data_IF_277144624097
#
_entry.id   IF_277144624097
#
_cell.length_a   1.000
_cell.length_b   1.000
_cell.length_c   1.000
_cell.angle_alpha   90.00
_cell.angle_beta   90.00
_cell.angle_gamma   90.00
#
_symmetry.space_group_name_H-M   'P 1'
#
loop_
_entity.id
_entity.type
_entity.pdbx_description
1 polymer ?
#
# COMPACT_ATOMS: atom_id res chain seq x y z
N UNK A 1 9.06 12.53 6.23
CA UNK A 1 7.82 12.48 6.01
C UNK A 1 7.39 13.98 5.16
N UNK A 2 6.63 13.22 4.05
CA UNK A 2 6.62 14.82 3.23
C UNK A 2 4.70 14.74 2.75
N UNK A 3 4.35 15.96 3.01
CA UNK A 3 2.57 16.16 2.70
C UNK A 3 2.93 16.86 1.35
N UNK A 4 2.35 16.29 0.53
CA UNK A 4 1.87 17.61 -0.59
C UNK A 4 0.14 16.99 -1.56
N UNK A 5 -0.01 18.36 -2.30
CA UNK A 5 -1.16 18.14 -2.79
C UNK A 5 -2.07 18.73 -2.32
N UNK A 6 -3.14 18.68 -2.95
CA UNK A 6 -4.60 19.51 -2.58
C UNK A 6 -5.14 19.17 -1.40
N UNK A 7 -5.98 20.43 -0.26
CA UNK A 7 -6.63 19.61 0.49
C UNK A 7 -7.67 18.80 0.05
N UNK A 8 -7.98 17.82 0.67
CA UNK A 8 -8.98 16.82 0.27
C UNK A 8 -8.85 15.55 1.56
N UNK A 9 -10.19 15.54 1.25
CA UNK A 9 -11.12 14.64 2.67
C UNK A 9 -10.05 13.14 2.11
N UNK A 10 -9.32 12.57 1.02
CA UNK A 10 -9.33 11.15 0.75
C UNK A 10 -7.26 11.24 0.57
N UNK A 11 -6.97 11.10 1.54
CA UNK A 11 -5.38 11.00 1.89
C UNK A 11 -4.60 9.90 1.63
N UNK A 12 -3.81 9.54 0.88
CA UNK A 12 -2.61 8.42 0.40
C UNK A 12 -1.71 8.51 1.48
N UNK A 13 -1.68 7.32 1.99
CA UNK A 13 -0.31 6.94 2.50
C UNK A 13 0.50 6.37 1.81
N UNK A 14 1.69 6.72 1.16
CA UNK A 14 3.22 6.56 0.32
C UNK A 14 4.08 5.40 1.46
N UNK A 15 4.37 4.21 1.15
CA UNK A 15 5.34 3.59 2.54
C UNK A 15 6.28 2.64 1.19
N UNK A 16 7.12 3.63 1.03
CA UNK A 16 8.71 2.77 0.11
C UNK A 16 9.09 1.84 0.46
N UNK A 17 9.73 1.26 -0.46
CA UNK A 17 10.93 0.30 -0.15
C UNK A 17 12.04 0.81 0.49
N UNK A 18 12.57 0.32 1.08
CA UNK A 18 14.13 1.09 1.56
C UNK A 18 14.96 1.40 -0.15
N UNK A 19 14.90 0.21 -0.73
CA UNK A 19 16.09 0.64 -1.61
C UNK A 19 15.50 1.14 -2.95
N UNK A 20 14.36 1.97 -2.91
CA UNK A 20 13.68 2.94 -3.81
C UNK A 20 14.36 4.22 -3.62
N UNK A 21 14.58 5.23 -4.73
CA UNK A 21 14.76 6.63 -4.90
C UNK A 21 14.19 6.95 -3.81
N UNK A 22 14.31 8.50 -3.84
CA UNK A 22 13.52 9.28 -3.58
C UNK A 22 12.08 9.84 -3.95
N UNK A 23 12.67 9.82 -4.94
CA UNK A 23 11.61 10.41 -5.79
C UNK A 23 10.73 9.04 -6.89
N UNK A 24 10.58 8.08 -5.88
CA UNK A 24 9.97 6.39 -6.67
C UNK A 24 8.82 7.08 -7.15
N UNK A 25 8.06 7.80 -5.84
CA UNK A 25 6.81 7.88 -5.97
C UNK A 25 6.00 9.07 -6.87
N UNK A 26 7.32 10.44 -7.35
CA UNK A 26 6.64 11.41 -7.90
C UNK A 26 5.31 11.01 -9.48
N UNK A 27 5.99 10.02 -9.89
CA UNK A 27 4.89 9.87 -11.09
C UNK A 27 3.56 9.82 -10.65
N UNK A 28 3.48 8.69 -9.61
CA UNK A 28 2.08 8.73 -9.26
C UNK A 28 1.35 9.26 -8.31
N UNK A 29 2.02 10.02 -7.67
CA UNK A 29 1.77 11.75 -6.84
C UNK A 29 1.28 12.38 -8.02
N UNK A 30 1.94 12.85 -8.79
CA UNK A 30 1.83 13.44 -9.91
C UNK A 30 0.08 13.68 -10.38
N UNK A 31 -0.35 12.46 -10.92
CA UNK A 31 -1.03 11.79 -10.94
C UNK A 31 -2.79 11.46 -9.68
N UNK A 32 -2.32 11.22 -8.71
CA UNK A 32 -3.10 10.99 -7.98
C UNK A 32 -3.40 12.94 -7.30
N UNK A 33 -2.34 13.88 -7.64
CA UNK A 33 -2.81 14.69 -7.30
C UNK A 33 -3.95 15.77 -8.47
N UNK A 34 -3.61 15.01 -9.37
CA UNK A 34 -5.01 15.34 -10.61
C UNK A 34 -5.94 14.98 -10.74
N UNK A 35 -6.42 13.69 -9.27
CA UNK A 35 -7.25 13.17 -9.17
C UNK A 35 -8.07 13.61 -7.81
N UNK A 36 -7.28 14.51 -7.31
CA UNK A 36 -7.53 15.78 -6.39
C UNK A 36 -7.61 14.98 -4.94
N UNK A 37 -6.47 13.93 -4.76
CA UNK A 37 -5.64 13.23 -3.68
C UNK A 37 -4.96 13.77 -3.52
N UNK A 38 -5.03 14.21 -1.46
CA UNK A 38 -3.69 14.59 -0.64
C UNK A 38 -2.70 13.27 -0.56
N UNK A 39 -1.49 13.46 -0.75
CA UNK A 39 -0.45 12.19 -0.44
C UNK A 39 0.38 12.52 0.47
N UNK A 40 0.54 11.39 1.45
CA UNK A 40 1.36 11.31 2.76
C UNK A 40 2.57 10.60 2.42
N UNK A 41 3.98 10.69 2.14
CA UNK A 41 5.04 9.93 1.41
C UNK A 41 5.82 10.04 2.76
N UNK A 42 6.49 8.52 2.71
CA UNK A 42 7.00 8.60 4.43
C UNK A 42 8.68 8.22 3.31
N UNK A 43 9.47 8.97 3.77
CA UNK A 43 11.26 8.72 3.32
C UNK A 43 11.87 7.36 3.86
N UNK A 44 11.31 6.73 4.58
CA UNK A 44 11.77 5.38 4.58
C UNK A 44 10.43 4.55 5.91
N UNK A 45 10.45 3.11 5.60
CA UNK A 45 10.23 2.74 6.53
C UNK A 45 10.84 1.87 7.47
N UNK A 46 12.12 1.71 7.34
CA UNK A 46 12.62 1.26 7.99
C UNK A 46 13.12 2.16 9.83
N UNK A 47 13.11 0.82 10.71
CA UNK A 47 12.55 0.64 12.46
C UNK A 47 11.04 1.04 12.36
N UNK A 48 10.24 1.35 11.21
CA UNK A 48 8.79 1.37 11.61
C UNK A 48 8.13 0.15 11.86
N UNK A 49 7.53 0.52 13.00
CA UNK A 49 6.39 -0.54 13.13
C UNK A 49 4.98 -0.23 13.86
N UNK A 50 3.67 -1.20 13.60
CA UNK A 50 2.39 -0.83 13.51
C UNK A 50 2.36 0.44 14.28
N UNK A 51 2.81 0.16 15.79
CA UNK A 51 2.10 1.59 16.92
C UNK A 51 3.16 3.04 16.37
N UNK A 52 4.32 2.50 15.63
CA UNK A 52 4.97 4.00 15.54
C UNK A 52 3.92 4.77 14.03
N UNK A 53 4.21 3.70 12.86
CA UNK A 53 3.03 4.10 12.17
C UNK A 53 1.94 4.86 12.62
N UNK A 54 1.08 4.28 12.93
CA UNK A 54 0.05 4.98 13.86
C UNK A 54 0.12 6.63 14.46
N UNK A 55 1.25 6.25 15.50
CA UNK A 55 1.36 8.06 16.14
C UNK A 55 1.77 9.31 15.04
N UNK A 56 2.54 8.45 14.09
CA UNK A 56 2.94 9.39 13.00
C UNK A 56 1.75 9.84 12.48
N UNK A 57 0.82 8.71 11.88
CA UNK A 57 -0.89 8.99 10.66
C UNK A 57 -1.59 9.66 12.04
N UNK A 58 -1.63 9.69 13.45
CA UNK A 58 -2.44 10.51 13.84
C UNK A 58 -2.22 12.06 14.32
N UNK A 59 -1.00 12.42 13.90
CA UNK A 59 -0.13 13.77 13.73
C UNK A 59 -0.95 14.40 12.75
N UNK A 60 -1.30 13.86 11.61
CA UNK A 60 -1.92 14.52 10.35
C UNK A 60 -3.01 14.45 10.61
N UNK A 61 -4.27 14.03 11.28
CA UNK A 61 -5.44 13.75 11.09
C UNK A 61 -5.87 13.31 10.25
N UNK A 62 -5.50 12.50 9.67
CA UNK A 62 -6.13 11.80 8.04
C UNK A 62 -6.87 10.84 8.43
N UNK A 63 -7.90 11.26 8.58
CA UNK A 63 -9.40 9.71 8.47
C UNK A 63 -9.77 9.78 7.04
N UNK A 64 -9.79 8.41 6.66
CA UNK A 64 -9.94 7.64 5.67
C UNK A 64 -8.77 7.59 4.48
N UNK A 65 -7.52 7.73 5.28
CA UNK A 65 -6.64 7.11 4.57
C UNK A 65 -6.81 5.60 3.93
N UNK A 66 -6.09 6.14 2.46
CA UNK A 66 -5.85 4.50 1.58
C UNK A 66 -4.02 4.35 2.12
N UNK A 67 -3.95 3.33 2.23
CA UNK A 67 -2.20 2.71 2.05
C UNK A 67 -1.85 2.16 0.96
N UNK A 68 -0.22 2.50 0.37
CA UNK A 68 0.20 2.04 -0.93
C UNK A 68 1.40 1.74 -0.24
N UNK A 69 1.76 0.23 -0.09
CA UNK A 69 3.31 -0.09 -0.18
C UNK A 69 3.80 -0.56 -1.33
N UNK A 70 5.24 -0.63 -1.67
CA UNK A 70 6.03 -1.13 -1.97
C UNK A 70 7.18 -1.68 -1.32
N UNK A 71 7.43 -2.80 -1.65
CA UNK A 71 8.48 -3.60 -1.08
C UNK A 71 8.01 -3.98 0.44
N UNK A 72 8.96 -3.50 1.42
CA UNK A 72 8.98 -3.71 2.72
C UNK A 72 8.00 -2.60 3.05
N UNK A 73 7.63 -1.38 2.45
CA UNK A 73 6.47 -0.49 2.59
C UNK A 73 5.59 -1.32 2.82
N UNK A 74 4.96 -2.30 1.41
CA UNK A 74 4.15 -2.85 1.43
C UNK A 74 3.96 -4.02 2.90
N UNK A 75 5.13 -4.81 3.23
CA UNK A 75 4.83 -5.55 4.53
C UNK A 75 4.58 -4.63 5.64
N UNK A 76 4.58 -3.35 5.73
CA UNK A 76 4.38 -2.47 6.96
C UNK A 76 2.82 -1.83 6.45
N UNK A 77 2.35 -1.62 5.59
CA UNK A 77 0.77 -1.40 4.92
C UNK A 77 0.13 -2.66 5.54
N UNK A 78 0.32 -3.87 5.29
CA UNK A 78 -0.36 -5.01 5.70
C UNK A 78 -0.54 -5.04 7.19
N UNK A 79 0.26 -4.59 8.05
CA UNK A 79 0.60 -4.28 9.27
C UNK A 79 -0.17 -3.79 9.60
N UNK A 80 -0.50 -2.60 9.34
CA UNK A 80 -1.20 -1.31 9.88
C UNK A 80 -2.40 -1.46 9.83
N UNK A 81 -2.94 -2.34 8.16
CA UNK A 81 -4.58 -2.34 7.97
C UNK A 81 -5.01 -3.82 8.46
N UNK A 82 -4.02 -4.28 8.73
CA UNK A 82 -4.60 -5.72 9.91
C UNK A 82 -4.99 -5.05 11.05
N UNK A 83 -4.25 -4.27 11.75
CA UNK A 83 -4.09 -4.31 13.78
C UNK A 83 -4.76 -2.81 13.29
N UNK A 84 -5.19 -2.21 12.39
CA UNK A 84 -5.27 -0.29 12.71
C UNK A 84 -7.62 -0.39 12.46
N UNK A 85 -7.78 -1.20 12.86
CA UNK A 85 -9.61 -1.58 12.31
C UNK A 85 -9.86 -0.01 12.48
N UNK A 86 -10.95 0.54 11.36
CA UNK A 86 -11.51 1.24 10.82
C UNK A 86 -10.90 3.04 10.65
N UNK A 87 -9.36 2.54 10.70
CA UNK A 87 -8.14 3.77 10.10
C UNK A 87 -7.88 3.68 8.91
N UNK A 88 -8.67 3.26 8.05
CA UNK A 88 -8.20 2.77 6.76
C UNK A 88 -9.50 2.29 5.81
N UNK A 89 -9.34 2.74 4.95
CA UNK A 89 -10.37 2.76 3.57
C UNK A 89 -9.82 1.24 2.64
N UNK A 90 -8.55 1.67 2.21
CA UNK A 90 -8.12 0.41 1.21
C UNK A 90 -6.59 0.72 1.31
N UNK A 91 -6.47 -0.30 0.48
CA UNK A 91 -5.03 -0.53 0.34
C UNK A 91 -4.03 -1.21 -0.74
N UNK A 92 -3.23 -0.49 -1.38
CA UNK A 92 -2.32 -1.29 -2.33
C UNK A 92 -1.23 -1.89 -1.89
N UNK A 93 -1.35 -3.24 -2.18
CA UNK A 93 0.10 -3.89 -1.55
C UNK A 93 1.20 -4.35 -3.02
N UNK A 94 2.43 -3.85 -3.08
CA UNK A 94 2.76 -3.84 -4.19
C UNK A 94 4.51 -4.77 -4.13
N UNK A 95 4.12 -5.71 -4.75
CA UNK A 95 5.23 -7.22 -4.64
C UNK A 95 5.62 -7.83 -3.35
N UNK A 96 4.37 -7.64 -2.58
CA UNK A 96 4.05 -8.41 -1.32
C UNK A 96 2.98 -9.06 -0.86
N UNK A 97 2.87 -10.12 -0.54
CA UNK A 97 1.49 -11.17 -0.07
C UNK A 97 1.48 -10.55 1.66
N UNK A 98 -0.05 -11.28 2.01
CA UNK A 98 -0.04 -11.24 3.40
C UNK A 98 0.86 -11.71 3.94
N UNK A 99 1.17 -11.17 5.56
CA UNK A 99 2.17 -11.43 6.23
C UNK A 99 2.21 -13.25 6.74
N UNK A 100 0.77 -13.40 6.98
CA UNK A 100 0.71 -14.79 7.12
C UNK A 100 0.97 -15.88 6.36
N UNK A 101 0.84 -15.48 4.72
CA UNK A 101 1.16 -16.52 3.71
C UNK A 101 3.21 -16.52 3.61
N UNK A 102 3.63 -17.72 2.93
CA UNK A 102 4.91 -18.03 2.75
C UNK A 102 5.17 -16.97 1.52
N UNK A 103 6.18 -16.53 1.39
CA UNK A 103 7.11 -15.48 0.57
C UNK A 103 7.16 -16.39 -0.44
N UNK A 104 8.14 -15.60 -1.46
CA UNK A 104 8.86 -16.26 -2.87
C UNK A 104 9.79 -17.28 -2.63
N UNK A 105 10.78 -17.22 -1.52
CA UNK A 105 11.50 -18.12 -0.56
C UNK A 105 10.66 -18.96 0.09
N UNK A 106 9.66 -18.99 0.11
CA UNK A 106 8.64 -19.98 1.01
C UNK A 106 8.66 -19.62 3.32
N UNK A 107 9.51 -18.05 3.03
CA UNK A 107 9.42 -17.37 4.66
C UNK A 107 7.94 -17.21 5.04
N UNK A 108 7.38 -17.16 5.89
CA UNK A 108 6.35 -16.43 6.54
C UNK A 108 6.82 -15.57 7.69
N UNK A 109 6.81 -14.20 7.35
CA UNK A 109 6.96 -12.98 7.73
C UNK A 109 6.30 -13.08 9.36
N UNK A 110 5.11 -13.14 9.31
CA UNK A 110 4.07 -12.97 10.80
C UNK A 110 2.82 -13.87 10.49
N UNK A 111 2.90 -15.46 11.23
CA UNK A 111 1.71 -16.39 10.77
C UNK A 111 0.93 -15.76 11.58
N UNK A 112 1.08 -14.95 12.76
CA UNK A 112 -0.15 -14.32 13.48
C UNK A 112 -1.20 -13.05 12.69
N UNK A 113 -0.34 -12.78 11.85
CA UNK A 113 -0.60 -11.35 11.16
C UNK A 113 -2.54 -11.60 10.80
N UNK A 114 -3.08 -10.57 11.28
CA UNK A 114 -4.73 -11.13 11.26
C UNK A 114 -5.07 -10.44 9.85
N UNK A 115 -6.17 -11.12 9.17
CA UNK A 115 -6.94 -10.70 8.10
C UNK A 115 -7.26 -9.22 7.84
N UNK A 116 -7.14 -8.54 7.01
CA UNK A 116 -7.54 -7.34 6.98
C UNK A 116 -9.14 -6.92 6.05
N UNK A 117 -9.70 -6.21 6.79
CA UNK A 117 -11.39 -5.66 6.69
C UNK A 117 -11.23 -4.42 5.14
N UNK A 118 -10.54 -4.20 5.11
CA UNK A 118 -10.86 -2.87 4.01
C UNK A 118 -10.43 -3.65 2.23
N UNK A 119 -10.98 -2.78 1.71
CA UNK A 119 -10.62 -3.07 -0.10
C UNK A 119 -9.25 -3.20 -0.27
N UNK A 120 -8.97 -4.00 -1.10
CA UNK A 120 -7.34 -4.49 -1.16
C UNK A 120 -7.12 -4.74 -2.35
N UNK A 121 -6.07 -3.79 -2.97
CA UNK A 121 -5.37 -4.47 -4.71
C UNK A 121 -3.98 -5.09 -4.08
N UNK A 122 -3.81 -6.41 -4.34
CA UNK A 122 -2.40 -6.53 -4.56
C UNK A 122 -2.05 -6.34 -5.96
N UNK A 123 -0.63 -5.64 -6.01
CA UNK A 123 0.05 -5.87 -7.25
C UNK A 123 0.70 -6.88 -7.49
N UNK A 124 0.79 -7.81 -8.38
CA UNK A 124 1.60 -8.83 -8.73
C UNK A 124 2.69 -8.36 -9.21
N UNK A 125 3.63 -9.09 -9.41
CA UNK A 125 5.48 -8.51 -9.90
C UNK A 125 6.26 -9.57 -10.06
N UNK A 126 7.43 -9.26 -10.65
CA UNK A 126 7.82 -10.56 -10.51
C UNK A 126 8.61 -11.22 -8.98
N UNK A 127 8.43 -10.10 -7.77
CA UNK A 127 8.26 -10.54 -7.00
C UNK A 127 7.97 -11.24 -5.91
N UNK A 128 6.07 -11.32 -6.33
CA UNK A 128 5.27 -11.34 -6.01
C UNK A 128 4.43 -11.98 -7.35
N UNK A 129 4.41 -13.34 -7.82
CA UNK A 129 3.44 -13.75 -8.90
C UNK A 129 2.34 -13.91 -8.69
N UNK A 130 1.64 -14.01 -9.55
CA UNK A 130 0.15 -14.21 -9.43
C UNK A 130 -0.72 -15.27 -8.64
N UNK A 131 0.33 -16.43 -8.60
CA UNK A 131 0.03 -17.53 -7.83
C UNK A 131 0.12 -17.26 -6.29
N UNK A 132 0.82 -16.88 -6.03
CA UNK A 132 1.19 -16.02 -4.72
C UNK A 132 -0.06 -15.40 -4.31
N UNK A 133 0.29 -14.13 -5.26
CA UNK A 133 -0.51 -13.12 -4.54
C UNK A 133 -2.48 -13.68 -4.78
N UNK A 134 -2.53 -14.73 -5.47
CA UNK A 134 -4.17 -15.33 -5.15
C UNK A 134 -4.46 -16.30 -3.88
N UNK A 135 -3.34 -15.97 -3.04
CA UNK A 135 -3.50 -16.72 -1.49
C UNK A 135 -3.83 -15.95 -0.65
N UNK A 136 -3.56 -14.05 -1.38
CA UNK A 136 -3.82 -13.26 -0.26
C UNK A 136 -5.99 -13.45 -0.22
N UNK A 137 -6.10 -13.57 -0.91
CA UNK A 137 -7.89 -13.80 -1.09
C UNK A 137 -8.45 -14.14 0.21
N UNK A 138 -8.00 -15.14 0.77
CA UNK A 138 -8.26 -15.55 2.58
C UNK A 138 -7.94 -14.49 3.69
N UNK A 139 -7.59 -13.66 3.26
CA UNK A 139 -6.88 -12.69 4.31
C UNK A 139 -7.41 -11.10 3.68
N UNK A 140 -8.57 -11.03 3.19
CA UNK A 140 -8.96 -10.19 2.51
C UNK A 140 -10.54 -10.21 2.97
N UNK A 141 -11.60 -9.51 3.59
CA UNK A 141 -12.97 -9.89 3.85
C UNK A 141 -13.27 -8.45 3.36
N UNK A 142 -12.47 -7.14 2.53
CA UNK A 142 -13.36 -6.51 1.82
C UNK A 142 -12.88 -6.89 0.20
N UNK A 143 -13.18 -5.85 -0.38
CA UNK A 143 -13.27 -6.49 -2.02
C UNK A 143 -11.24 -6.53 -2.47
N UNK A 144 -11.38 -7.99 -2.94
CA UNK A 144 -10.17 -8.21 -3.00
C UNK A 144 -9.71 -8.25 -4.56
N UNK A 145 -8.65 -7.93 -5.00
CA UNK A 145 -8.21 -7.52 -6.37
C UNK A 145 -6.86 -8.02 -6.47
N UNK A 146 -6.12 -8.11 -7.72
CA UNK A 146 -5.12 -8.64 -8.44
C UNK A 146 -5.00 -7.81 -9.53
N UNK A 147 -3.86 -7.01 -9.33
CA UNK A 147 -3.54 -6.34 -10.83
C UNK A 147 -2.57 -6.79 -10.98
N UNK A 148 -1.90 -7.16 -12.24
CA UNK A 148 -0.71 -8.12 -12.56
C UNK A 148 0.22 -6.80 -13.50
N UNK A 149 0.93 -6.72 -13.19
CA UNK A 149 2.10 -5.43 -13.86
C UNK A 149 2.96 -6.15 -14.67
N UNK A 150 3.43 -6.62 -15.67
CA UNK A 150 4.79 -7.29 -15.95
C UNK A 150 5.81 -6.07 -16.50
N UNK A 151 6.08 -5.63 -15.19
CA UNK A 151 7.49 -5.40 -15.22
C UNK A 151 8.20 -5.34 -13.45
N UNK A 152 9.57 -4.99 -13.87
CA UNK A 152 10.19 -4.95 -12.61
C UNK A 152 10.19 -3.74 -12.10
N UNK A 153 9.84 -2.48 -12.13
CA UNK A 153 9.77 -1.41 -11.26
C UNK A 153 8.13 -1.19 -11.61
N UNK A 154 7.00 -1.41 -10.90
CA UNK A 154 5.81 -0.84 -11.34
C UNK A 154 5.81 0.37 -10.77
N UNK A 155 6.78 0.82 -10.37
CA UNK A 155 6.61 2.85 -9.87
C UNK A 155 7.07 3.49 -10.50
N UNK A 156 8.16 2.93 -11.63
CA UNK A 156 8.04 3.50 -12.45
C UNK A 156 7.82 3.25 -14.42
N UNK A 157 7.23 2.22 -14.27
CA UNK A 157 7.04 1.72 -16.08
C UNK A 157 5.37 1.35 -15.60
N UNK A 158 4.80 1.84 -14.42
CA UNK A 158 3.00 1.69 -14.40
C UNK A 158 2.65 2.75 -13.89
N UNK A 159 2.85 3.83 -13.38
CA UNK A 159 2.65 4.57 -12.73
C UNK A 159 1.09 5.41 -12.90
N UNK A 160 0.79 4.99 -14.28
CA UNK A 160 -0.83 5.32 -14.82
C UNK A 160 -1.79 4.36 -14.37
N UNK A 161 -1.20 2.70 -14.01
CA UNK A 161 -2.02 1.87 -14.01
C UNK A 161 -2.16 1.61 -12.69
N UNK A 162 -0.71 2.20 -11.62
CA UNK A 162 -0.69 1.84 -10.29
C UNK A 162 -1.76 3.42 -9.86
N UNK A 163 -1.53 4.30 -10.10
CA UNK A 163 -2.54 5.29 -9.72
C UNK A 163 -4.19 5.14 -10.17
N UNK A 164 -4.61 4.28 -10.92
CA UNK A 164 -6.09 3.75 -11.19
C UNK A 164 -6.33 3.07 -10.05
N UNK A 165 -5.41 2.25 -9.93
CA UNK A 165 -5.69 1.17 -8.58
C UNK A 165 -5.80 1.73 -7.35
N UNK A 166 -4.98 2.80 -7.01
CA UNK A 166 -5.03 3.94 -6.15
C UNK A 166 -6.74 4.48 -5.45
N UNK A 167 -6.95 4.93 -7.20
CA UNK A 167 -8.06 5.85 -6.50
C UNK A 167 -8.99 4.90 -6.83
N UNK A 168 -9.23 3.92 -7.35
CA UNK A 168 -10.11 2.56 -7.00
C UNK A 168 -10.65 2.68 -5.38
N UNK A 169 -9.31 2.57 -4.81
CA UNK A 169 -9.30 1.90 -3.44
C UNK A 169 -9.84 3.36 -2.58
N UNK A 170 -9.79 4.75 -2.77
CA UNK A 170 -10.70 5.96 -2.34
C UNK A 170 -12.18 5.46 -2.28
N UNK A 171 -12.59 4.77 -3.01
CA UNK A 171 -14.42 4.57 -3.03
C UNK A 171 -14.89 5.67 -3.70
N UNK A 172 -13.78 6.83 -4.61
CA UNK A 172 -14.22 7.71 -5.28
C UNK A 172 -15.16 7.60 -6.78
N UNK A 173 -16.12 7.34 -7.09
CA UNK A 173 -16.66 7.24 -8.27
C UNK A 173 -17.79 8.31 -8.47
#
# INVERSE_FOLDING_TARGET
>A
MRIDGPESRHTVVLLPDPSDPEDAFDRVIARLHNSDLRTVTFETVEGLDAPIGYALLDQLNAPWAVLVGNGSGADLAWQLAARGYGRFIGMVAIGRGHPALADGEGTVPDAGCPAVEISTTVVATKRLPRALADGCMRYVYGEFRIAELDTADPLAESDHELATEIVLRTGRW
#
